data_IF_346667605721
#
_entry.id   IF_346667605721
#
_cell.length_a   1.000
_cell.length_b   1.000
_cell.length_c   1.000
_cell.angle_alpha   90.00
_cell.angle_beta   90.00
_cell.angle_gamma   90.00
#
_symmetry.space_group_name_H-M   'P 1'
#
loop_
_entity.id
_entity.type
_entity.pdbx_description
1 polymer ?
#
# COMPACT_ATOMS: atom_id res chain seq x y z
N UNK A 1 -8.56 -5.54 -8.36
CA UNK A 1 -9.10 -6.62 -7.53
C UNK A 1 -8.27 -8.11 -7.95
N UNK A 2 -8.27 -9.05 -7.22
CA UNK A 2 -6.92 -10.49 -7.53
C UNK A 2 -7.51 -11.31 -8.32
N UNK A 3 -7.26 -11.38 -9.33
CA UNK A 3 -7.50 -12.85 -9.63
C UNK A 3 -7.15 -14.02 -8.83
N UNK A 4 -8.28 -15.38 -9.18
CA UNK A 4 -8.13 -16.73 -8.36
C UNK A 4 -6.99 -17.20 -8.27
N UNK A 5 -6.01 -16.80 -9.56
CA UNK A 5 -4.74 -17.21 -9.30
C UNK A 5 -3.91 -16.65 -8.44
N UNK A 6 -3.94 -14.96 -8.41
CA UNK A 6 -3.20 -14.15 -7.79
C UNK A 6 -3.22 -14.05 -6.36
N UNK A 7 -5.16 -14.60 -5.85
CA UNK A 7 -5.22 -15.11 -4.31
C UNK A 7 -4.52 -16.35 -4.49
N UNK A 8 -4.20 -17.21 -4.70
CA UNK A 8 -3.74 -18.34 -4.54
C UNK A 8 -1.90 -18.36 -4.54
N UNK A 9 -1.84 -17.14 -5.46
CA UNK A 9 -0.32 -16.65 -5.30
C UNK A 9 -0.12 -16.09 -3.99
N UNK A 10 -0.97 -14.93 -3.57
CA UNK A 10 -0.60 -14.86 -2.25
C UNK A 10 -0.89 -15.50 -1.07
N UNK A 11 -1.72 -16.48 -1.13
CA UNK A 11 -2.18 -17.50 0.22
C UNK A 11 -0.79 -18.04 0.39
N UNK A 12 0.40 -17.87 -0.67
CA UNK A 12 1.84 -18.73 -0.32
C UNK A 12 2.78 -17.95 -0.36
N UNK A 13 2.67 -16.21 0.02
CA UNK A 13 3.69 -15.70 -0.27
C UNK A 13 4.19 -15.55 -1.41
N UNK A 14 3.72 -15.49 -2.72
CA UNK A 14 3.65 -15.37 -3.81
C UNK A 14 3.54 -14.54 -4.97
N UNK A 15 2.65 -13.35 -4.22
CA UNK A 15 2.03 -12.22 -5.15
C UNK A 15 3.25 -11.11 -4.75
N UNK A 16 3.53 -10.11 -5.51
CA UNK A 16 4.14 -8.84 -5.13
C UNK A 16 3.31 -7.87 -4.42
N UNK A 17 2.59 -7.95 -4.03
CA UNK A 17 1.93 -6.57 -3.37
C UNK A 17 2.65 -5.23 -3.29
N UNK A 18 4.41 -4.85 -3.28
CA UNK A 18 4.98 -3.84 -3.10
C UNK A 18 5.23 -3.24 -4.73
N UNK A 19 5.09 -3.96 -6.37
CA UNK A 19 4.80 -3.43 -7.31
C UNK A 19 3.99 -2.16 -7.85
N UNK A 20 4.21 -1.80 -8.38
CA UNK A 20 2.88 -0.38 -8.64
C UNK A 20 1.48 -0.93 -9.12
N UNK A 21 1.80 -2.03 -9.96
CA UNK A 21 0.40 -2.73 -10.46
C UNK A 21 -0.43 -3.47 -9.59
N UNK A 22 0.07 -3.56 -8.51
CA UNK A 22 -0.74 -3.95 -7.08
C UNK A 22 -1.85 -3.14 -7.03
N UNK A 23 -1.52 -1.63 -7.24
CA UNK A 23 -2.44 -0.13 -7.20
C UNK A 23 -3.34 -0.17 -8.03
N UNK A 24 -4.47 0.55 -7.96
CA UNK A 24 -5.56 1.23 -8.63
C UNK A 24 -5.04 2.86 -8.34
N UNK A 25 -3.95 3.12 -9.15
CA UNK A 25 -3.36 4.55 -8.74
C UNK A 25 -4.69 5.58 -9.48
N UNK A 26 -5.30 5.28 -10.80
CA UNK A 26 -6.46 6.05 -11.26
C UNK A 26 -7.52 6.35 -10.36
N UNK A 27 -8.15 4.48 -9.48
CA UNK A 27 -8.97 5.46 -8.22
C UNK A 27 -8.78 6.14 -7.02
N UNK A 28 -7.56 5.86 -7.12
CA UNK A 28 -6.73 6.63 -6.03
C UNK A 28 -6.66 8.20 -6.41
N UNK A 29 -6.33 8.79 -7.76
CA UNK A 29 -6.39 10.09 -8.31
C UNK A 29 -7.75 10.61 -8.17
N UNK A 30 -8.97 9.61 -8.64
CA UNK A 30 -10.01 10.39 -8.96
C UNK A 30 -10.35 10.44 -7.02
N UNK A 31 -10.19 9.70 -6.55
CA UNK A 31 -10.47 9.34 -4.83
C UNK A 31 -10.23 10.89 -4.49
N UNK A 32 -8.53 11.26 -4.47
CA UNK A 32 -7.60 12.31 -3.79
C UNK A 32 -8.71 13.86 -4.76
N UNK A 33 -8.98 13.99 -5.85
CA UNK A 33 -9.97 15.22 -6.30
C UNK A 33 -10.88 15.30 -5.82
N UNK A 34 -11.93 14.29 -5.76
CA UNK A 34 -13.36 14.46 -5.61
C UNK A 34 -13.24 14.94 -3.40
N UNK A 35 -12.04 14.15 -3.37
CA UNK A 35 -11.54 14.69 -1.41
C UNK A 35 -11.28 16.36 -1.59
N UNK A 36 -10.38 16.73 -2.31
CA UNK A 36 -9.83 18.25 -2.66
C UNK A 36 -11.23 19.03 -2.59
N UNK A 37 -12.26 18.81 -3.72
CA UNK A 37 -13.49 19.16 -4.45
C UNK A 37 -14.45 19.67 -2.63
N UNK A 38 -14.28 18.76 -1.58
CA UNK A 38 -15.15 18.49 -0.52
C UNK A 38 -16.40 17.58 -0.88
N UNK A 39 -15.88 16.48 -1.84
CA UNK A 39 -17.24 15.83 -2.31
C UNK A 39 -17.25 14.25 -0.99
N UNK A 40 -18.09 13.73 -1.41
CA UNK A 40 -18.08 12.62 -0.60
C UNK A 40 -17.29 11.67 -1.20
N UNK A 41 -16.71 10.79 -0.88
CA UNK A 41 -16.36 9.75 -1.26
C UNK A 41 -16.69 8.43 -0.17
N UNK A 42 -16.49 7.28 -1.17
CA UNK A 42 -16.81 5.88 -0.79
C UNK A 42 -15.23 4.83 -0.85
N UNK A 43 -14.00 4.73 0.15
CA UNK A 43 -12.50 4.54 0.45
C UNK A 43 -12.82 2.78 0.53
N UNK A 44 -12.28 1.65 -0.37
CA UNK A 44 -12.55 0.67 -0.11
C UNK A 44 -11.47 0.25 0.85
N UNK A 45 -12.12 -1.07 1.94
CA UNK A 45 -11.36 -1.14 2.74
C UNK A 45 -10.69 -2.29 2.74
N UNK A 46 -9.12 -2.57 2.83
CA UNK A 46 -8.42 -4.04 2.45
C UNK A 46 -8.12 -4.76 3.64
N UNK A 47 -8.18 -5.57 3.53
CA UNK A 47 -7.92 -7.45 4.65
C UNK A 47 -6.90 -7.58 3.98
N UNK A 48 -5.32 -7.43 5.18
CA UNK A 48 -4.28 -8.04 5.09
C UNK A 48 -4.85 -9.60 5.60
N UNK A 49 -5.16 -10.04 6.31
CA UNK A 49 -5.46 -11.78 6.05
C UNK A 49 -5.98 -12.27 5.39
N UNK A 50 -7.03 -11.53 4.20
CA UNK A 50 -7.88 -12.68 3.56
C UNK A 50 -6.84 -12.04 2.08
N UNK A 51 -6.41 -11.04 2.00
CA UNK A 51 -5.65 -10.48 0.72
C UNK A 51 -6.94 -9.88 -0.41
N UNK A 52 -8.12 -9.48 0.77
CA UNK A 52 -9.04 -8.86 -0.08
C UNK A 52 -9.76 -7.49 0.03
N UNK A 53 -10.14 -6.87 -1.25
CA UNK A 53 -10.89 -6.02 -0.28
C UNK A 53 -12.15 -6.63 -0.01
N UNK A 54 -12.73 -5.40 1.17
CA UNK A 54 -13.91 -5.76 1.41
C UNK A 54 -15.06 -5.38 0.71
N UNK A 55 -16.27 -5.93 1.25
CA UNK A 55 -17.52 -5.27 0.31
C UNK A 55 -17.94 -4.09 1.16
N UNK A 56 -18.00 -3.95 2.44
CA UNK A 56 -17.81 -2.32 3.16
C UNK A 56 -17.14 -1.69 2.46
N UNK A 57 -17.35 -0.08 2.62
CA UNK A 57 -16.56 1.24 2.69
C UNK A 57 -16.11 2.09 3.50
N UNK A 58 -15.10 2.53 3.53
CA UNK A 58 -15.18 3.49 4.64
C UNK A 58 -15.52 4.90 3.94
N UNK A 59 -16.96 5.71 4.73
CA UNK A 59 -17.28 6.89 4.15
C UNK A 59 -16.36 7.85 4.25
N UNK A 60 -16.15 8.75 3.31
CA UNK A 60 -14.95 10.09 3.67
C UNK A 60 -15.78 11.17 2.86
N UNK A 61 -15.51 12.52 3.30
CA UNK A 61 -15.82 13.75 3.02
C UNK A 61 -14.61 14.33 3.07
N UNK A 62 -14.64 15.29 2.36
CA UNK A 62 -13.50 16.42 1.60
C UNK A 62 -12.88 16.97 3.44
N UNK A 63 -11.62 17.03 3.49
CA UNK A 63 -11.44 17.93 4.93
C UNK A 63 -10.34 19.51 4.47
N UNK A 64 -10.25 19.83 5.68
CA UNK A 64 -9.41 21.24 5.07
C UNK A 64 -7.51 20.41 5.03
N UNK A 65 -7.33 19.68 5.93
CA UNK A 65 -5.79 19.01 5.45
C UNK A 65 -6.50 17.08 5.25
N UNK A 66 -6.09 16.52 4.00
CA UNK A 66 -6.02 15.36 3.97
C UNK A 66 -4.36 14.97 3.91
N UNK A 67 -4.30 13.80 4.82
CA UNK A 67 -3.26 13.27 4.64
C UNK A 67 -3.43 11.98 3.97
N UNK A 68 -2.64 11.64 2.76
CA UNK A 68 -2.44 10.47 1.78
C UNK A 68 -0.66 9.79 2.31
N UNK A 69 -1.16 8.86 2.87
CA UNK A 69 0.31 8.00 2.78
C UNK A 69 -0.43 6.50 2.36
N UNK A 70 1.29 5.72 2.04
CA UNK A 70 1.78 4.84 1.39
C UNK A 70 2.83 4.65 0.91
N UNK A 71 3.20 3.28 0.31
CA UNK A 71 4.97 2.83 0.34
C UNK A 71 5.50 3.78 -0.96
N UNK A 72 3.72 3.91 -1.72
CA UNK A 72 4.49 4.37 -3.13
C UNK A 72 3.48 5.62 -3.42
N UNK A 73 3.20 6.25 -2.51
CA UNK A 73 2.72 7.76 -2.49
C UNK A 73 2.79 8.39 -3.25
N UNK A 74 4.39 8.66 -3.93
CA UNK A 74 4.63 9.51 -4.55
C UNK A 74 5.59 8.60 -5.89
N UNK A 75 5.10 7.60 -6.22
CA UNK A 75 5.00 7.02 -7.48
C UNK A 75 4.71 7.44 -8.75
N UNK A 76 3.08 7.93 -8.50
CA UNK A 76 1.96 8.53 -9.84
C UNK A 76 2.37 9.59 -9.88
N UNK A 77 2.16 9.99 -11.16
CA UNK A 77 2.79 11.53 -11.76
C UNK A 77 1.46 12.50 -11.36
N UNK A 78 0.26 11.43 -11.88
CA UNK A 78 -0.88 12.12 -11.71
C UNK A 78 -1.36 12.23 -9.99
N UNK A 79 -0.99 11.44 -9.40
CA UNK A 79 -0.94 11.56 -7.48
C UNK A 79 -0.30 12.60 -7.15
N UNK A 80 0.84 12.87 -7.56
CA UNK A 80 2.16 14.17 -7.66
C UNK A 80 1.99 15.18 -7.26
N UNK A 81 1.20 15.38 -8.18
CA UNK A 81 0.63 16.73 -9.23
C UNK A 81 -0.94 17.46 -8.16
N UNK A 82 -1.32 16.39 -7.17
CA UNK A 82 -2.57 16.82 -6.58
C UNK A 82 -1.75 17.00 -5.11
N UNK A 83 -1.11 16.79 -4.27
CA UNK A 83 -0.01 16.85 -3.38
C UNK A 83 0.32 17.77 -2.83
N UNK A 84 -0.18 18.90 -1.98
CA UNK A 84 0.66 20.10 -1.77
C UNK A 84 2.05 20.20 -1.13
N UNK A 85 2.07 19.24 -0.44
CA UNK A 85 3.02 18.90 0.69
C UNK A 85 3.79 17.49 0.61
N UNK A 86 5.01 16.94 0.89
CA UNK A 86 5.80 15.76 0.01
C UNK A 86 6.13 15.47 1.26
N UNK A 87 6.55 14.66 1.88
CA UNK A 87 7.33 13.92 3.50
C UNK A 87 7.57 12.38 3.23
N UNK A 88 8.32 12.70 3.29
CA UNK A 88 9.05 10.78 3.33
C UNK A 88 9.62 10.79 4.68
N UNK A 89 9.34 9.46 5.24
CA UNK A 89 9.66 9.08 6.70
C UNK A 89 11.11 8.05 6.26
N UNK A 90 12.41 8.45 6.50
CA UNK A 90 13.37 7.11 5.66
C UNK A 90 13.76 6.79 7.06
N UNK A 91 13.91 5.31 7.46
CA UNK A 91 14.67 5.00 8.03
C UNK A 91 15.67 3.39 7.35
N UNK A 92 16.52 3.08 8.28
CA UNK A 92 16.86 1.91 7.65
C UNK A 92 16.55 0.74 7.46
N UNK A 93 16.97 -0.38 6.47
CA UNK A 93 15.73 -1.20 5.85
C UNK A 93 15.96 -2.24 7.41
N UNK A 94 17.07 -2.71 7.69
CA UNK A 94 17.10 -3.67 8.84
C UNK A 94 16.08 -3.63 9.95
N UNK A 95 15.92 -1.83 10.81
CA UNK A 95 15.55 -1.69 11.34
C UNK A 95 13.24 -1.68 10.73
N UNK A 96 13.57 -1.53 9.83
CA UNK A 96 11.95 -1.67 9.35
C UNK A 96 11.60 -2.94 9.17
N UNK A 97 12.65 -3.87 8.40
CA UNK A 97 12.67 -5.23 8.87
C UNK A 97 12.10 -5.82 9.64
N UNK A 98 12.93 -5.59 10.96
CA UNK A 98 12.45 -5.95 12.68
C UNK A 98 11.06 -5.72 12.86
N UNK A 99 10.88 -4.52 12.54
CA UNK A 99 9.50 -3.95 12.90
C UNK A 99 8.13 -4.49 12.12
N UNK A 100 8.59 -4.47 10.88
CA UNK A 100 7.81 -5.88 9.96
C UNK A 100 7.06 -7.23 10.60
N UNK A 101 8.27 -7.46 10.94
CA UNK A 101 8.45 -9.20 11.27
C UNK A 101 7.65 -8.90 12.32
N UNK A 102 7.50 -7.81 13.52
CA UNK A 102 6.94 -8.19 14.79
C UNK A 102 5.56 -8.05 14.87
N UNK A 103 5.42 -7.22 13.62
CA UNK A 103 3.85 -6.61 13.21
C UNK A 103 3.57 -7.53 12.92
N UNK A 104 3.64 -8.67 11.77
CA UNK A 104 3.35 -9.05 10.88
C UNK A 104 2.62 -10.69 11.29
N UNK A 105 4.01 -10.58 12.57
CA UNK A 105 3.63 -12.55 13.27
C UNK A 105 2.67 -11.87 14.29
N UNK A 106 3.03 -10.66 15.08
CA UNK A 106 1.66 -10.55 16.20
C UNK A 106 0.42 -10.31 16.02
N UNK A 107 0.37 -9.46 14.65
CA UNK A 107 -1.47 -8.65 14.19
C UNK A 107 -1.66 -9.63 12.87
N UNK A 108 -1.23 -10.40 12.27
CA UNK A 108 -1.25 -10.78 10.99
C UNK A 108 -1.51 -12.24 10.92
N UNK A 109 -1.04 -12.92 11.43
CA UNK A 109 -0.61 -14.68 11.98
C UNK A 109 0.21 -14.75 11.05
N UNK A 110 1.23 -14.43 10.45
CA UNK A 110 2.03 -15.14 9.40
C UNK A 110 3.53 -15.40 10.04
N UNK A 111 4.14 -16.62 9.11
CA UNK A 111 4.74 -17.19 10.19
C UNK A 111 6.55 -16.46 9.19
N UNK A 112 7.41 -16.46 10.21
CA UNK A 112 8.80 -15.72 9.68
C UNK A 112 9.21 -16.07 8.68
N UNK A 113 9.49 -17.39 8.56
CA UNK A 113 9.99 -18.05 6.93
C UNK A 113 8.62 -17.58 5.67
N UNK A 114 8.14 -17.28 5.78
CA UNK A 114 6.75 -16.40 4.65
C UNK A 114 6.83 -15.10 4.78
N UNK A 115 6.97 -14.42 5.94
CA UNK A 115 7.52 -12.81 5.53
C UNK A 115 8.97 -12.50 5.05
N UNK A 116 9.97 -13.16 5.60
CA UNK A 116 11.36 -13.17 4.83
C UNK A 116 11.67 -13.77 3.50
N UNK A 117 10.94 -14.61 3.26
CA UNK A 117 10.64 -14.92 1.49
C UNK A 117 10.45 -14.28 1.06
N UNK A 118 8.64 -13.43 1.51
CA UNK A 118 8.06 -12.42 0.90
C UNK A 118 9.42 -11.08 0.69
N UNK A 119 10.00 -10.65 1.47
CA UNK A 119 10.93 -9.71 1.95
C UNK A 119 11.97 -9.56 0.46
N UNK A 120 12.81 -10.73 0.78
CA UNK A 120 13.79 -10.97 -0.02
C UNK A 120 13.50 -10.81 -1.59
N UNK A 121 12.09 -11.90 -1.45
CA UNK A 121 11.64 -11.87 -3.28
C UNK A 121 11.01 -10.41 -4.00
N UNK A 122 10.60 -9.90 -2.85
CA UNK A 122 9.46 -8.71 -3.20
C UNK A 122 10.07 -7.19 -2.57
N UNK A 123 9.63 -7.54 -1.44
CA UNK A 123 9.36 -5.91 -0.83
C UNK A 123 10.61 -5.37 -1.11
N UNK A 124 12.04 -5.79 -0.87
CA UNK A 124 13.29 -5.58 -0.50
C UNK A 124 13.75 -5.11 -2.33
N UNK A 125 13.14 -5.81 -3.56
CA UNK A 125 13.59 -5.32 -4.83
C UNK A 125 12.73 -3.83 -5.09
N UNK A 126 11.26 -3.92 -4.73
CA UNK A 126 10.72 -3.15 -4.52
C UNK A 126 10.42 -1.48 -4.57
N UNK A 127 11.28 -1.83 -3.17
CA UNK A 127 11.65 -0.75 -2.37
C UNK A 127 13.25 0.24 -3.52
N UNK A 128 13.65 -1.16 -3.42
CA UNK A 128 15.08 -0.41 -4.41
C UNK A 128 14.79 0.09 -5.72
N UNK A 129 13.45 -0.06 -6.63
CA UNK A 129 13.05 0.11 -7.69
C UNK A 129 11.95 1.10 -8.10
N UNK A 130 11.29 1.32 -6.91
CA UNK A 130 10.19 2.10 -7.32
C UNK A 130 9.94 2.90 -5.97
N UNK A 131 10.45 2.76 -4.73
CA UNK A 131 10.23 3.30 -3.60
C UNK A 131 11.68 4.43 -3.24
N UNK A 132 12.88 4.00 -3.67
CA UNK A 132 13.69 4.61 -2.87
C UNK A 132 14.21 5.80 -4.11
N UNK A 133 14.03 5.64 -5.23
CA UNK A 133 13.78 6.46 -6.66
C UNK A 133 13.11 7.63 -6.30
N UNK A 134 11.80 7.56 -5.50
CA UNK A 134 10.77 8.54 -5.56
C UNK A 134 11.25 9.38 -4.44
N UNK A 135 12.02 8.91 -3.33
CA UNK A 135 12.51 9.90 -2.08
C UNK A 135 12.51 11.22 -2.83
#
# INVERSE_FOLDING_TARGET
VLTEKQHEEAARNEYNFDHPDAFDFELVAKTLVRLKEGKKVEVPIYNFVTHSREVRTKTMYGANVIIFEGILAFYSPDVLKLLDMKVFVDTDSDERLVRRLQRDIAERERELDGVLKQYFKFVKPAFDYYIAPSM
#
